data_IF_537870802483
#
_entry.id   IF_537870802483
#
_cell.length_a   1.000
_cell.length_b   1.000
_cell.length_c   1.000
_cell.angle_alpha   90.00
_cell.angle_beta   90.00
_cell.angle_gamma   90.00
#
_symmetry.space_group_name_H-M   'P 1'
#
loop_
_entity.id
_entity.type
_entity.pdbx_description
1 polymer ?
#
# COMPACT_ATOMS: atom_id res chain seq x y z
N UNK A 1 -3.76 6.51 1.79
CA UNK A 1 -2.43 5.31 2.14
C UNK A 1 -1.49 5.52 1.43
N UNK A 2 -0.47 4.74 2.00
CA UNK A 2 0.84 5.02 1.10
C UNK A 2 1.81 3.80 1.81
N UNK A 3 2.02 3.06 0.65
CA UNK A 3 3.31 2.24 0.92
C UNK A 3 4.45 2.27 0.41
N UNK A 4 5.74 2.39 1.06
CA UNK A 4 7.24 3.18 0.50
C UNK A 4 8.58 2.85 1.26
N UNK A 5 9.60 3.07 0.30
CA UNK A 5 10.48 2.25 0.94
C UNK A 5 11.52 3.61 1.75
N UNK A 6 11.85 3.20 2.99
CA UNK A 6 12.29 4.11 4.06
C UNK A 6 13.59 4.11 3.93
N UNK A 7 14.20 5.04 4.74
CA UNK A 7 15.83 5.88 4.44
C UNK A 7 16.51 4.67 4.92
N UNK A 8 16.01 3.13 5.58
CA UNK A 8 16.87 2.48 6.33
C UNK A 8 16.52 0.50 5.13
N UNK A 9 15.75 1.16 4.27
CA UNK A 9 15.32 -0.16 3.30
C UNK A 9 14.18 -0.68 3.75
N UNK A 10 13.40 -0.12 4.76
CA UNK A 10 12.63 -1.06 5.40
C UNK A 10 11.27 -0.55 4.76
N UNK A 11 10.16 -1.17 3.99
CA UNK A 11 8.89 -1.22 3.21
C UNK A 11 8.33 -0.61 4.67
N UNK A 12 7.83 0.30 4.75
CA UNK A 12 6.42 1.10 5.66
C UNK A 12 5.75 1.29 5.01
N UNK A 13 4.16 0.69 5.57
CA UNK A 13 2.57 1.04 5.41
C UNK A 13 2.18 2.38 6.56
N UNK A 14 1.61 3.21 5.73
CA UNK A 14 1.56 4.15 6.17
C UNK A 14 -0.31 3.91 5.97
N UNK A 15 -0.96 4.08 6.64
CA UNK A 15 -2.95 3.94 6.82
C UNK A 15 -2.43 5.50 7.48
N UNK A 16 -4.41 6.23 7.78
CA UNK A 16 -4.72 7.29 7.96
C UNK A 16 -6.00 7.03 8.26
N UNK A 17 -6.86 7.51 8.91
CA UNK A 17 -8.13 7.58 9.42
C UNK A 17 -8.52 9.24 9.89
N UNK A 18 -10.04 9.72 9.28
CA UNK A 18 -10.75 9.90 10.21
C UNK A 18 -12.04 10.62 9.93
N UNK A 19 -13.09 9.96 10.99
CA UNK A 19 -14.48 10.02 11.00
C UNK A 19 -14.78 11.51 10.66
N UNK A 20 -14.45 12.50 11.26
CA UNK A 20 -14.34 14.08 10.87
C UNK A 20 -13.47 14.40 9.51
N UNK A 21 -14.55 15.54 9.07
CA UNK A 21 -13.72 15.79 7.96
C UNK A 21 -12.57 16.68 8.18
N UNK A 22 -11.98 16.91 6.96
CA UNK A 22 -10.71 17.28 6.98
C UNK A 22 -11.08 18.93 6.54
N UNK A 23 -10.90 20.18 6.77
CA UNK A 23 -11.35 21.39 6.63
C UNK A 23 -10.37 22.35 6.27
N UNK A 24 -8.88 21.83 6.82
CA UNK A 24 -8.11 22.73 6.50
C UNK A 24 -6.44 21.92 5.78
N UNK A 25 -5.80 22.59 4.84
CA UNK A 25 -4.65 22.17 4.39
C UNK A 25 -3.69 21.58 5.81
N UNK A 26 -3.26 20.67 6.10
CA UNK A 26 -1.88 20.54 7.04
C UNK A 26 -2.97 19.83 8.10
N UNK A 27 -4.14 20.14 8.36
CA UNK A 27 -4.63 19.75 9.54
C UNK A 27 -4.62 18.11 9.71
N UNK A 28 -4.58 17.16 11.16
CA UNK A 28 -3.80 15.96 11.03
C UNK A 28 -4.97 15.28 11.31
N UNK A 29 -5.37 13.94 10.24
CA UNK A 29 -6.10 12.91 10.81
C UNK A 29 -6.48 12.59 12.36
N UNK A 30 -7.52 12.12 12.67
CA UNK A 30 -7.95 11.36 13.72
C UNK A 30 -6.92 10.25 14.31
N UNK A 31 -6.45 9.42 13.29
CA UNK A 31 -5.34 8.27 13.37
C UNK A 31 -4.58 8.16 11.96
N UNK A 32 -3.23 8.19 12.27
CA UNK A 32 -2.40 7.69 11.92
C UNK A 32 -1.72 6.29 12.38
N UNK A 33 -1.40 5.54 11.52
CA UNK A 33 -0.51 4.56 11.78
C UNK A 33 0.70 3.99 11.02
N UNK A 34 1.44 3.53 11.26
CA UNK A 34 3.14 3.10 10.34
C UNK A 34 2.83 1.38 11.16
N UNK A 35 3.34 0.80 9.81
CA UNK A 35 3.48 -0.77 10.04
C UNK A 35 5.07 -1.07 9.03
N UNK A 36 6.36 -1.35 9.76
CA UNK A 36 7.49 -1.96 9.29
C UNK A 36 6.51 -3.57 8.67
N UNK A 37 6.72 -3.71 7.65
CA UNK A 37 7.05 -4.68 6.74
C UNK A 37 7.86 -5.85 6.37
N UNK A 38 9.16 -5.04 6.79
CA UNK A 38 10.07 -5.92 6.61
C UNK A 38 11.05 -5.43 5.86
N UNK A 39 12.57 -5.48 5.94
CA UNK A 39 13.33 -5.08 4.77
C UNK A 39 12.76 -5.57 2.79
N UNK A 40 12.93 -4.31 2.30
CA UNK A 40 12.82 -3.91 0.83
C UNK A 40 13.71 -5.26 0.24
N UNK A 41 13.49 -6.34 -0.79
CA UNK A 41 14.36 -6.78 -1.59
C UNK A 41 14.45 -6.17 -2.65
N UNK A 42 16.16 -5.94 -2.98
CA UNK A 42 15.81 -5.43 -4.24
C UNK A 42 16.89 -6.11 -4.84
N UNK A 43 16.64 -5.86 -6.96
CA UNK A 43 17.08 -6.39 -7.89
C UNK A 43 16.87 -8.26 -8.19
N UNK A 44 15.46 -7.70 -7.51
CA UNK A 44 14.21 -8.54 -8.07
C UNK A 44 12.52 -8.21 -8.17
N UNK A 45 11.73 -9.11 -8.59
CA UNK A 45 10.58 -8.41 -8.52
C UNK A 45 10.18 -9.39 -7.23
N UNK A 46 8.72 -8.47 -6.60
CA UNK A 46 8.31 -8.57 -5.41
C UNK A 46 6.86 -8.17 -5.97
N UNK A 47 6.13 -8.75 -5.13
CA UNK A 47 4.35 -9.32 -5.42
C UNK A 47 3.96 -8.52 -4.32
N UNK A 48 2.85 -7.41 -4.72
CA UNK A 48 2.07 -7.21 -3.52
C UNK A 48 0.91 -7.34 -3.45
N UNK A 49 -0.44 -7.70 -2.87
CA UNK A 49 -1.71 -7.68 -2.77
C UNK A 49 -1.72 -7.40 -2.03
N UNK A 50 -3.05 -6.18 -2.39
CA UNK A 50 -3.65 -4.91 -1.14
C UNK A 50 -4.93 -5.24 -1.00
N UNK A 51 -5.54 -5.97 0.09
CA UNK A 51 -7.20 -6.20 -0.01
C UNK A 51 -8.04 -4.95 1.14
N UNK A 52 -8.34 -3.82 0.75
CA UNK A 52 -8.73 -3.12 1.66
C UNK A 52 -10.13 -2.69 1.65
N UNK A 53 -10.67 -2.55 2.80
CA UNK A 53 -12.39 -2.20 3.15
C UNK A 53 -12.20 -0.91 3.83
N UNK A 54 -12.75 0.16 2.93
CA UNK A 54 -12.80 1.50 3.90
C UNK A 54 -13.76 1.76 4.84
N UNK A 55 -13.49 2.28 5.86
CA UNK A 55 -14.54 2.36 7.03
C UNK A 55 -13.92 3.71 7.91
N UNK A 56 -13.64 4.83 7.65
CA UNK A 56 -13.37 5.76 8.31
C UNK A 56 -13.74 5.87 10.20
N UNK A 57 -14.97 4.58 10.34
CA UNK A 57 -15.82 4.86 12.08
C UNK A 57 -14.85 3.58 12.25
N UNK A 58 -13.72 2.81 12.24
CA UNK A 58 -13.03 1.71 12.38
C UNK A 58 -14.28 0.70 12.62
N UNK A 59 -15.41 0.47 12.26
CA UNK A 59 -16.07 -0.73 12.52
C UNK A 59 -16.11 -2.20 11.98
N UNK A 60 -15.53 -1.84 10.35
CA UNK A 60 -15.83 -2.86 9.89
C UNK A 60 -14.47 -2.92 8.28
N UNK A 61 -13.46 -1.89 8.92
CA UNK A 61 -12.58 -1.48 8.07
C UNK A 61 -11.53 -2.86 8.02
N UNK A 62 -10.99 -3.29 6.97
CA UNK A 62 -9.83 -3.88 6.78
C UNK A 62 -8.37 -3.82 5.60
N UNK A 63 -7.70 -4.19 6.14
CA UNK A 63 -6.26 -3.91 5.88
C UNK A 63 -5.56 -5.22 5.95
N UNK A 64 -5.14 -6.25 4.70
CA UNK A 64 -4.42 -7.01 4.65
C UNK A 64 -3.78 -6.99 3.66
N UNK A 65 -2.42 -7.21 3.62
CA UNK A 65 -1.06 -7.11 2.82
C UNK A 65 -0.72 -8.56 2.59
N UNK A 66 -0.13 -8.65 1.06
CA UNK A 66 0.44 -10.45 1.11
C UNK A 66 1.83 -9.54 0.03
N UNK A 67 2.71 -10.25 0.66
CA UNK A 67 3.91 -10.12 -0.07
C UNK A 67 4.46 -11.33 -0.47
N UNK A 68 4.98 -11.88 -1.80
CA UNK A 68 5.12 -12.98 -2.55
C UNK A 68 4.26 -14.36 -1.93
N UNK A 69 2.99 -13.62 -2.14
CA UNK A 69 1.98 -14.97 -1.66
C UNK A 69 1.62 -14.97 -0.01
N UNK A 70 2.34 -14.74 0.87
CA UNK A 70 2.47 -14.47 2.12
C UNK A 70 1.42 -13.54 2.88
N UNK A 71 1.06 -13.86 3.69
CA UNK A 71 0.17 -12.97 4.15
C UNK A 71 0.92 -12.05 5.42
N UNK A 72 1.24 -11.04 4.72
CA UNK A 72 2.16 -10.27 6.54
C UNK A 72 1.42 -9.21 7.11
N UNK A 73 0.26 -8.78 6.79
CA UNK A 73 -0.51 -7.93 7.81
C UNK A 73 -1.76 -8.29 7.45
N UNK A 74 -2.94 -8.51 8.29
CA UNK A 74 -4.19 -9.30 8.44
C UNK A 74 -4.80 -8.23 9.69
N UNK A 75 -5.38 -7.07 9.21
CA UNK A 75 -6.21 -6.15 10.01
C UNK A 75 -7.70 -5.88 9.98
N UNK A 76 -8.20 -5.63 11.09
CA UNK A 76 -10.04 -5.90 10.38
C UNK A 76 -10.82 -5.17 12.08
N UNK A 77 -11.45 -4.87 11.41
CA UNK A 77 -12.47 -3.75 12.66
C UNK A 77 -11.42 -2.41 12.68
N UNK A 78 -10.78 -2.27 11.73
CA UNK A 78 -9.89 -0.76 12.41
C UNK A 78 -10.35 0.42 11.29
N UNK A 79 -10.18 1.66 11.71
CA UNK A 79 -10.06 3.09 11.08
C UNK A 79 -9.53 2.78 10.15
N UNK A 80 -10.01 3.38 8.69
CA UNK A 80 -9.30 3.15 7.59
C UNK A 80 -9.60 4.59 6.70
N UNK A 81 -9.49 5.26 6.09
CA UNK A 81 -9.54 6.43 5.26
C UNK A 81 -10.58 7.52 5.96
N UNK A 82 -11.58 7.96 5.11
CA UNK A 82 -11.52 9.63 5.40
C UNK A 82 -13.20 9.30 5.03
N UNK A 83 -14.49 10.08 6.19
CA UNK A 83 -15.84 10.09 5.88
C UNK A 83 -16.28 10.71 4.46
N UNK A 84 -15.20 11.49 4.31
CA UNK A 84 -15.66 12.58 2.98
C UNK A 84 -14.89 12.27 2.04
N UNK A 85 -14.44 11.22 1.63
CA UNK A 85 -13.63 10.39 0.88
C UNK A 85 -13.84 9.37 0.22
N UNK A 86 -15.23 9.09 -0.80
CA UNK A 86 -16.06 7.96 -0.54
C UNK A 86 -15.00 6.96 -1.94
N UNK A 87 -14.47 7.55 -2.65
CA UNK A 87 -13.62 6.74 -3.89
C UNK A 87 -12.09 6.95 -3.92
N UNK A 88 -11.50 6.63 -3.22
CA UNK A 88 -9.99 7.00 -3.09
C UNK A 88 -9.54 6.40 -4.53
N UNK A 89 -8.54 6.70 -5.27
CA UNK A 89 -7.95 5.96 -6.18
C UNK A 89 -6.42 5.69 -6.08
N UNK A 90 -6.25 5.17 -7.11
CA UNK A 90 -4.45 4.66 -6.30
C UNK A 90 -3.94 5.27 -7.19
N UNK A 91 -2.37 5.24 -6.69
CA UNK A 91 -1.17 5.87 -7.57
C UNK A 91 -0.11 5.17 -7.34
N UNK A 92 0.91 4.32 -7.99
CA UNK A 92 2.03 3.64 -8.02
C UNK A 92 2.99 4.46 -8.93
N UNK A 93 4.41 4.54 -8.30
CA UNK A 93 5.62 4.84 -9.10
C UNK A 93 6.43 5.47 -7.93
N UNK A 94 7.30 6.42 -8.42
CA UNK A 94 8.36 7.12 -7.32
C UNK A 94 7.89 8.61 -7.04
N UNK A 95 7.74 8.26 -5.71
CA UNK A 95 7.19 9.51 -5.12
C UNK A 95 8.49 10.49 -3.88
N UNK A 96 9.19 11.34 -4.48
CA UNK A 96 10.53 11.37 -3.64
C UNK A 96 9.89 12.38 -2.24
N UNK A 97 8.68 12.65 -1.84
CA UNK A 97 9.03 13.97 -0.53
C UNK A 97 9.40 14.24 0.16
N UNK A 98 10.48 13.46 1.16
CA UNK A 98 11.94 13.77 1.47
C UNK A 98 12.80 13.45 0.71
N UNK A 99 13.38 14.89 0.43
CA UNK A 99 14.76 14.78 -0.98
C UNK A 99 15.87 14.17 -0.54
N UNK A 100 15.93 13.61 0.57
CA UNK A 100 17.27 13.23 1.27
C UNK A 100 17.65 11.74 0.86
N UNK A 101 17.99 11.71 -0.23
CA UNK A 101 18.24 10.30 -0.45
C UNK A 101 19.97 10.17 -0.85
N UNK A 102 20.72 9.32 -0.16
CA UNK A 102 22.15 8.81 -0.77
C UNK A 102 22.47 8.56 -2.14
N UNK A 103 21.55 8.30 -2.61
CA UNK A 103 21.56 7.70 -3.56
C UNK A 103 21.32 8.63 -4.86
N UNK A 104 22.19 9.08 -5.94
CA UNK A 104 22.17 9.75 -7.19
C UNK A 104 21.21 9.44 -8.39
N UNK A 105 20.89 7.99 -8.33
CA UNK A 105 20.00 7.82 -9.08
C UNK A 105 19.18 6.47 -8.48
N UNK A 106 18.00 6.71 -8.56
CA UNK A 106 16.75 5.71 -8.31
C UNK A 106 15.96 4.64 -9.43
N UNK A 107 15.64 3.71 -9.76
CA UNK A 107 15.06 3.24 -10.73
C UNK A 107 14.05 1.86 -9.88
N UNK A 108 12.64 2.72 -10.39
CA UNK A 108 11.77 1.45 -9.98
C UNK A 108 10.91 0.64 -11.16
N UNK A 109 10.87 -0.57 -11.50
CA UNK A 109 9.91 -1.34 -12.53
C UNK A 109 8.82 -1.19 -11.81
N UNK A 110 7.53 -1.46 -12.54
CA UNK A 110 6.19 -2.00 -12.22
C UNK A 110 5.85 -2.56 -13.48
N UNK A 111 5.04 -4.03 -13.00
CA UNK A 111 4.01 -4.56 -13.64
C UNK A 111 3.04 -5.60 -13.50
N UNK A 112 2.19 -6.03 -13.88
CA UNK A 112 0.78 -6.45 -13.67
C UNK A 112 0.07 -5.98 -12.85
N UNK A 113 0.04 -4.53 -12.86
CA UNK A 113 -1.26 -3.57 -11.84
C UNK A 113 -2.47 -3.89 -11.99
N UNK A 114 -2.96 -4.54 -11.20
CA UNK A 114 -4.18 -4.89 -11.16
C UNK A 114 -5.07 -4.36 -10.41
N UNK A 115 -6.42 -3.87 -10.44
CA UNK A 115 -7.29 -3.49 -9.55
C UNK A 115 -8.79 -4.51 -9.91
N UNK A 116 -9.33 -5.25 -8.21
CA UNK A 116 -10.60 -5.43 -8.32
C UNK A 116 -11.89 -4.81 -7.79
N UNK A 117 -12.99 -5.22 -8.05
CA UNK A 117 -13.91 -4.54 -7.42
C UNK A 117 -14.32 -5.00 -6.19
N UNK A 118 -15.69 -5.05 -5.76
CA UNK A 118 -15.56 -5.41 -4.43
C UNK A 118 -16.54 -7.39 -4.53
N UNK A 119 -16.11 -7.62 -5.46
CA UNK A 119 -15.85 -9.06 -5.44
C UNK A 119 -15.27 -9.76 -5.98
N UNK A 120 -13.54 -9.04 -6.19
CA UNK A 120 -12.54 -9.47 -6.91
C UNK A 120 -12.20 -10.30 -5.38
N UNK A 121 -11.41 -11.47 -5.48
CA UNK A 121 -10.82 -12.14 -4.78
C UNK A 121 -9.20 -11.58 -4.86
N UNK A 122 -8.27 -13.00 -4.19
CA UNK A 122 -6.86 -12.41 -4.01
C UNK A 122 -6.76 -12.88 -5.49
N UNK A 123 -7.04 -14.10 -6.27
CA UNK A 123 -6.52 -14.82 -7.42
C UNK A 123 -6.75 -13.78 -8.56
N UNK A 124 -7.97 -13.03 -8.22
CA UNK A 124 -8.01 -11.87 -9.07
C UNK A 124 -7.19 -10.86 -9.57
N UNK A 125 -6.06 -10.44 -8.74
CA UNK A 125 -5.78 -9.41 -8.67
C UNK A 125 -4.30 -10.31 -8.64
N UNK A 126 -3.99 -11.10 -7.86
CA UNK A 126 -2.32 -11.78 -8.03
C UNK A 126 -1.70 -11.34 -8.99
N UNK A 127 -0.48 -10.77 -8.78
CA UNK A 127 0.77 -11.07 -9.88
C UNK A 127 0.73 -12.82 -10.11
N UNK A 128 1.40 -13.22 -11.27
CA UNK A 128 2.03 -14.30 -11.94
C UNK A 128 1.05 -15.21 -12.43
N UNK A 129 1.42 -16.16 -12.73
CA UNK A 129 0.72 -17.43 -13.25
C UNK A 129 1.81 -18.74 -12.52
N UNK A 130 1.92 -18.46 -11.12
CA UNK A 130 1.93 -19.42 -10.20
C UNK A 130 3.61 -20.14 -10.51
N UNK A 131 4.31 -19.28 -11.29
CA UNK A 131 5.89 -19.97 -11.44
C UNK A 131 6.69 -18.81 -11.33
N UNK A 132 6.09 -17.45 -10.18
CA UNK A 132 7.33 -16.48 -10.11
C UNK A 132 8.03 -16.05 -10.91
N UNK A 133 7.49 -15.61 -12.20
CA UNK A 133 8.23 -15.43 -13.66
C UNK A 133 7.50 -14.02 -13.87
N UNK A 134 8.01 -13.00 -13.06
CA UNK A 134 8.09 -11.41 -13.40
C UNK A 134 8.61 -11.41 -14.58
N UNK A 135 8.45 -10.99 -15.65
CA UNK A 135 9.36 -10.79 -16.66
C UNK A 135 10.79 -10.27 -16.51
N UNK A 136 11.32 -10.63 -17.14
CA UNK A 136 12.89 -10.02 -16.88
C UNK A 136 12.87 -9.17 -17.67
N UNK A 137 12.95 -7.96 -17.36
CA UNK A 137 12.99 -6.17 -17.99
C UNK A 137 14.44 -6.52 -18.67
N UNK A 138 14.55 -6.77 -19.79
CA UNK A 138 15.13 -6.72 -20.81
C UNK A 138 16.28 -5.38 -20.70
#
# INVERSE_FOLDING_TARGET
MALSIQPNNHIQLVYRSSDKPILVAGQAPVTQKEVDLGIATFDSWVDYVLHVKWDATGKTGVLQVWQNGVLVLNQKGISLGYSDVQNPYFKVGMYCWTGQSKYAKKNIYLDEVRIGNATADYNAVAPGRSDNSGKVAY
#
